data_IF_951129701580
#
_entry.id   IF_951129701580
#
_cell.length_a   1.000
_cell.length_b   1.000
_cell.length_c   1.000
_cell.angle_alpha   90.00
_cell.angle_beta   90.00
_cell.angle_gamma   90.00
#
_symmetry.space_group_name_H-M   'P 1'
#
loop_
_entity.id
_entity.type
_entity.pdbx_description
1 polymer ?
#
# COMPACT_ATOMS: atom_id res chain seq x y z
N UNK A 1 -19.47 4.43 -67.02
CA UNK A 1 -19.11 3.17 -66.56
C UNK A 1 -19.60 3.48 -65.71
N UNK A 2 -20.01 2.24 -65.21
CA UNK A 2 -20.38 1.40 -63.86
C UNK A 2 -19.14 1.95 -62.50
N UNK A 3 -19.26 1.52 -61.29
CA UNK A 3 -20.40 0.84 -60.54
C UNK A 3 -21.14 1.36 -59.26
N UNK A 4 -22.47 0.91 -59.01
CA UNK A 4 -23.06 0.82 -57.79
C UNK A 4 -22.98 -0.20 -56.68
N UNK A 5 -22.87 -0.16 -55.41
CA UNK A 5 -23.43 -0.64 -54.52
C UNK A 5 -22.88 -0.63 -53.10
N UNK A 6 -23.79 0.21 -52.42
CA UNK A 6 -24.33 -0.89 -51.04
C UNK A 6 -23.38 -1.20 -49.66
N UNK A 7 -23.47 0.01 -48.84
CA UNK A 7 -24.39 -0.27 -47.76
C UNK A 7 -23.83 -1.44 -46.65
N UNK A 8 -23.46 -0.69 -45.46
CA UNK A 8 -24.42 -1.10 -44.43
C UNK A 8 -23.86 -2.52 -43.01
N UNK A 9 -23.24 -1.79 -42.26
CA UNK A 9 -23.84 -2.62 -40.71
C UNK A 9 -22.10 -2.73 -39.71
N UNK A 10 -22.32 -1.87 -39.38
CA UNK A 10 -21.87 -2.66 -37.36
C UNK A 10 -20.78 -3.45 -37.13
N UNK A 11 -20.02 -3.63 -36.29
CA UNK A 11 -18.90 -4.72 -35.40
C UNK A 11 -18.33 -3.75 -34.60
N UNK A 12 -19.05 -2.86 -33.41
CA UNK A 12 -18.48 -3.66 -32.24
C UNK A 12 -17.22 -4.22 -32.01
N UNK A 13 -16.26 -2.79 -31.68
CA UNK A 13 -14.96 -3.39 -31.14
C UNK A 13 -15.19 -4.17 -29.69
N UNK A 14 -15.52 -5.22 -30.02
CA UNK A 14 -15.35 -6.69 -29.27
C UNK A 14 -13.66 -5.99 -28.32
N UNK A 15 -13.54 -5.61 -27.05
CA UNK A 15 -12.22 -5.85 -26.31
C UNK A 15 -11.74 -7.31 -26.47
N UNK A 16 -10.78 -7.55 -27.12
CA UNK A 16 -10.01 -9.34 -27.56
C UNK A 16 -9.87 -9.72 -26.11
N UNK A 17 -10.56 -11.27 -26.21
CA UNK A 17 -10.29 -12.37 -25.19
C UNK A 17 -8.85 -12.80 -24.62
N UNK A 18 -8.23 -11.44 -24.01
CA UNK A 18 -6.75 -11.80 -23.59
C UNK A 18 -6.82 -12.91 -22.83
N UNK A 19 -6.26 -13.99 -23.57
CA UNK A 19 -5.93 -15.33 -22.70
C UNK A 19 -6.08 -15.55 -21.36
N UNK A 20 -6.85 -16.61 -21.08
CA UNK A 20 -6.87 -16.46 -19.56
C UNK A 20 -5.27 -16.04 -18.51
N UNK A 21 -4.28 -16.51 -19.62
CA UNK A 21 -2.71 -16.70 -18.65
C UNK A 21 -2.34 -15.14 -18.63
N UNK A 22 -2.47 -14.24 -19.45
CA UNK A 22 -2.73 -12.81 -19.20
C UNK A 22 -3.43 -12.34 -18.42
N UNK A 23 -4.73 -12.71 -18.15
CA UNK A 23 -5.84 -12.00 -16.81
C UNK A 23 -4.91 -12.83 -16.01
N UNK A 24 -4.90 -14.13 -15.50
CA UNK A 24 -4.56 -14.60 -14.51
C UNK A 24 -2.93 -13.81 -13.80
N UNK A 25 -1.71 -13.33 -15.20
CA UNK A 25 -0.70 -12.70 -14.54
C UNK A 25 -1.35 -11.74 -13.96
N UNK A 26 -1.78 -10.72 -14.85
CA UNK A 26 -2.29 -9.31 -14.06
C UNK A 26 -3.08 -9.22 -13.02
N UNK A 27 -4.17 -10.52 -12.82
CA UNK A 27 -4.60 -10.22 -11.37
C UNK A 27 -3.91 -11.09 -10.26
N UNK A 28 -2.61 -12.19 -10.71
CA UNK A 28 -1.26 -12.19 -9.53
C UNK A 28 -0.48 -11.31 -9.40
N UNK A 29 -0.28 -10.50 -10.15
CA UNK A 29 0.95 -9.12 -10.24
C UNK A 29 -0.15 -7.90 -9.43
N UNK A 30 -1.42 -8.11 -9.65
CA UNK A 30 -2.09 -6.88 -8.56
C UNK A 30 -2.30 -7.20 -7.28
N UNK A 31 -2.51 -8.90 -7.57
CA UNK A 31 -2.81 -9.38 -5.62
C UNK A 31 -1.83 -9.23 -4.75
N UNK A 32 -0.35 -10.02 -5.50
CA UNK A 32 0.76 -10.45 -4.91
C UNK A 32 1.95 -9.74 -5.08
N UNK A 33 1.80 -8.06 -4.75
CA UNK A 33 2.76 -7.02 -5.16
C UNK A 33 2.87 -6.66 -6.55
N UNK A 34 2.68 -5.26 -6.94
CA UNK A 34 3.38 -5.08 -8.24
C UNK A 34 4.43 -5.13 -8.29
N UNK A 35 4.63 -5.78 -9.70
CA UNK A 35 5.83 -6.30 -10.28
C UNK A 35 7.05 -4.94 -10.54
N UNK A 36 6.60 -3.70 -10.58
CA UNK A 36 7.32 -2.77 -10.61
C UNK A 36 7.48 -2.49 -8.90
N UNK A 37 9.03 -2.02 -8.34
CA UNK A 37 8.87 -1.81 -6.89
C UNK A 37 8.32 -0.73 -6.70
N UNK A 38 7.00 -0.27 -6.32
CA UNK A 38 6.83 1.42 -5.47
C UNK A 38 8.17 2.25 -5.17
N UNK A 39 8.04 3.12 -6.41
CA UNK A 39 9.29 4.21 -6.47
C UNK A 39 10.37 4.00 -7.25
N UNK A 40 10.15 3.55 -8.61
CA UNK A 40 11.04 3.40 -9.69
C UNK A 40 10.74 4.31 -10.23
N UNK A 41 9.11 4.17 -10.58
CA UNK A 41 8.07 4.69 -11.72
C UNK A 41 7.08 5.88 -11.28
N UNK A 42 7.10 5.65 -10.23
CA UNK A 42 5.87 6.48 -9.62
C UNK A 42 5.78 7.23 -7.99
N UNK A 43 7.84 7.36 -8.15
CA UNK A 43 7.35 8.35 -6.55
C UNK A 43 6.82 9.41 -6.58
N UNK A 44 6.09 10.05 -5.74
CA UNK A 44 5.82 11.56 -5.36
C UNK A 44 5.37 11.20 -3.83
N UNK A 45 6.56 11.96 -3.39
CA UNK A 45 6.26 12.09 -1.79
C UNK A 45 4.91 12.62 -1.37
N UNK A 46 4.49 13.88 -2.38
CA UNK A 46 2.93 13.79 -1.99
C UNK A 46 2.06 13.31 -1.76
N UNK A 47 2.02 12.22 -2.67
CA UNK A 47 1.33 11.05 -3.00
C UNK A 47 1.15 10.04 -2.00
N UNK A 48 3.03 9.95 -1.52
CA UNK A 48 3.20 9.36 -0.25
C UNK A 48 2.50 9.89 1.20
N UNK A 49 2.82 10.86 0.97
CA UNK A 49 1.96 11.33 1.93
C UNK A 49 0.21 11.71 2.31
N UNK A 50 0.06 11.65 1.46
CA UNK A 50 -0.86 11.79 1.21
C UNK A 50 -2.08 10.09 1.35
N UNK A 51 -1.03 9.25 1.20
CA UNK A 51 -1.46 7.92 1.48
C UNK A 51 -1.27 7.15 3.26
N UNK A 52 -0.21 7.85 3.52
CA UNK A 52 0.28 7.63 4.96
C UNK A 52 -0.89 8.80 5.50
N UNK A 53 -1.24 10.08 5.73
CA UNK A 53 -2.22 10.29 6.39
C UNK A 53 -3.78 10.03 6.21
N UNK A 54 -4.57 9.64 5.17
CA UNK A 54 -5.52 8.73 4.39
C UNK A 54 -5.58 7.47 5.78
N UNK A 55 -4.56 6.69 5.59
CA UNK A 55 -4.54 5.13 5.97
C UNK A 55 -4.60 5.47 7.65
N UNK A 56 -3.88 6.65 7.96
CA UNK A 56 -3.79 6.90 9.63
C UNK A 56 -5.34 7.66 10.02
N UNK A 57 -5.78 8.08 8.81
CA UNK A 57 -7.32 8.21 9.06
C UNK A 57 -8.22 7.10 9.69
N UNK A 58 -8.13 6.59 8.07
CA UNK A 58 -8.74 5.58 8.17
C UNK A 58 -8.53 4.05 9.01
N UNK A 59 -7.42 4.34 10.02
CA UNK A 59 -7.29 3.16 10.88
C UNK A 59 -7.82 3.61 12.08
N UNK A 60 -7.87 5.39 12.39
CA UNK A 60 -8.46 5.81 13.84
C UNK A 60 -9.86 5.75 13.83
N UNK A 61 -10.40 6.07 12.31
CA UNK A 61 -12.08 5.49 12.37
C UNK A 61 -12.41 4.06 12.58
N UNK A 62 -11.68 3.27 11.95
CA UNK A 62 -11.53 1.76 11.99
C UNK A 62 -11.65 1.38 13.48
N UNK A 63 -10.55 1.61 14.21
CA UNK A 63 -10.47 1.85 15.56
C UNK A 63 -11.42 2.01 16.79
N UNK A 64 -12.62 3.27 16.04
CA UNK A 64 -13.84 3.57 17.21
C UNK A 64 -14.95 2.82 16.58
N UNK A 65 -14.81 1.62 15.69
CA UNK A 65 -15.71 0.88 15.45
C UNK A 65 -15.51 -0.55 15.55
N UNK A 66 -14.32 -1.15 16.34
CA UNK A 66 -14.46 -2.39 16.53
C UNK A 66 -14.44 -2.64 17.86
N UNK A 67 -14.29 -4.34 18.07
CA UNK A 67 -14.18 -4.47 19.90
C UNK A 67 -13.01 -4.02 20.33
N UNK A 68 -13.27 -3.63 21.65
CA UNK A 68 -12.02 -3.38 22.29
C UNK A 68 -10.79 -4.63 22.81
N UNK A 69 -11.58 -5.73 22.29
CA UNK A 69 -10.49 -6.90 22.26
C UNK A 69 -9.36 -6.75 20.84
N UNK A 70 -10.16 -6.45 19.80
CA UNK A 70 -9.03 -5.82 18.49
C UNK A 70 -8.27 -4.61 18.93
N UNK A 71 -8.17 -3.92 19.81
CA UNK A 71 -8.14 -2.42 19.47
C UNK A 71 -6.30 -2.22 19.54
N UNK A 72 -5.48 -3.71 20.63
CA UNK A 72 -4.49 -3.56 20.72
C UNK A 72 -3.80 -3.63 19.07
N UNK A 73 -3.88 -4.84 18.15
CA UNK A 73 -3.70 -4.60 17.41
C UNK A 73 -4.00 -3.54 15.92
N UNK A 74 -5.05 -2.51 16.38
CA UNK A 74 -4.98 -1.50 15.60
C UNK A 74 -4.20 -0.43 16.13
N UNK A 75 -4.17 -0.19 17.92
CA UNK A 75 -3.28 0.74 18.45
C UNK A 75 -1.45 0.50 17.18
N UNK A 76 -1.28 -0.81 17.66
CA UNK A 76 -0.04 -0.78 16.53
C UNK A 76 0.03 -0.99 15.16
N UNK A 77 -1.02 -0.74 14.68
CA UNK A 77 -0.73 -0.31 13.48
C UNK A 77 -0.70 0.92 12.89
N UNK A 78 -1.62 1.97 13.87
CA UNK A 78 -1.86 3.20 13.92
C UNK A 78 0.02 3.24 14.45
N UNK A 79 0.41 2.95 15.44
CA UNK A 79 1.69 3.71 16.22
C UNK A 79 3.12 3.05 14.82
N UNK A 80 2.98 1.92 13.59
CA UNK A 80 3.36 1.96 12.75
C UNK A 80 3.65 3.13 11.62
N UNK A 81 2.42 3.22 11.49
CA UNK A 81 2.31 4.14 10.32
C UNK A 81 2.72 5.78 10.96
N UNK A 82 2.32 6.13 11.96
CA UNK A 82 2.73 7.15 13.12
C UNK A 82 4.59 7.34 12.66
N UNK A 83 5.15 6.06 13.37
CA UNK A 83 6.69 5.89 13.31
C UNK A 83 6.86 5.91 11.63
N UNK A 84 6.38 5.42 10.66
CA UNK A 84 6.50 5.60 9.36
C UNK A 84 6.48 7.47 8.47
N UNK A 85 5.86 8.01 9.34
CA UNK A 85 5.32 9.67 8.84
C UNK A 85 6.40 9.94 9.18
N UNK A 86 6.82 10.00 11.03
CA UNK A 86 7.83 10.59 11.52
C UNK A 86 9.19 10.16 11.03
N UNK A 87 9.52 9.11 10.50
CA UNK A 87 10.73 9.00 10.07
C UNK A 87 11.11 9.79 8.92
N UNK A 88 10.18 10.44 7.99
CA UNK A 88 10.30 11.11 7.06
C UNK A 88 10.59 13.10 7.00
N UNK A 89 11.13 13.25 6.35
CA UNK A 89 11.77 14.67 6.17
C UNK A 89 10.57 15.72 5.88
N UNK A 90 10.74 16.88 5.65
CA UNK A 90 10.09 18.33 4.82
C UNK A 90 9.53 17.43 3.55
N UNK A 91 10.87 16.88 2.89
CA UNK A 91 10.50 16.49 1.43
C UNK A 91 9.99 15.49 1.27
N UNK A 92 9.71 14.36 2.36
CA UNK A 92 8.81 13.13 2.65
C UNK A 92 10.01 12.17 2.16
N UNK A 93 11.56 12.60 2.17
CA UNK A 93 11.91 11.38 2.04
C UNK A 93 12.53 10.82 3.48
N UNK A 94 12.84 9.60 3.95
CA UNK A 94 13.26 9.16 4.92
C UNK A 94 14.57 9.26 5.81
N UNK A 95 14.35 10.22 6.66
CA UNK A 95 15.48 10.85 7.16
C UNK A 95 16.20 9.81 8.35
N UNK A 96 17.48 9.99 8.16
CA UNK A 96 18.34 8.61 9.18
C UNK A 96 18.07 9.08 10.68
N UNK A 97 18.27 10.65 10.54
CA UNK A 97 18.42 10.85 12.14
C UNK A 97 16.95 10.47 12.79
N UNK A 98 15.79 10.68 12.39
CA UNK A 98 14.23 10.61 12.52
C UNK A 98 14.44 9.44 12.75
N UNK A 99 14.50 8.32 12.03
CA UNK A 99 14.46 7.00 11.93
C UNK A 99 15.37 6.30 13.35
N UNK A 100 16.58 6.96 13.15
CA UNK A 100 17.85 6.17 14.38
C UNK A 100 16.85 6.54 15.73
N UNK A 101 16.36 7.67 15.89
CA UNK A 101 15.47 7.74 17.22
C UNK A 101 14.12 7.20 17.43
N UNK A 102 13.11 7.05 15.88
CA UNK A 102 12.32 6.02 16.24
C UNK A 102 12.76 4.35 16.70
N UNK A 103 13.29 4.15 15.89
CA UNK A 103 14.02 2.17 15.90
C UNK A 103 14.77 2.66 17.66
N UNK A 104 14.79 3.49 18.51
CA UNK A 104 15.70 3.43 19.80
C UNK A 104 14.38 3.96 20.51
N UNK A 105 13.43 4.52 20.30
CA UNK A 105 12.44 4.42 21.56
C UNK A 105 11.06 2.72 20.94
N UNK A 106 10.91 2.48 19.79
CA UNK A 106 10.53 1.04 19.64
C UNK A 106 11.55 0.18 20.32
N UNK A 107 12.89 -0.20 20.50
CA UNK A 107 13.63 -1.05 21.16
C UNK A 107 13.58 -1.03 22.58
N UNK A 108 13.23 0.90 23.57
CA UNK A 108 12.85 0.62 24.54
C UNK A 108 11.78 0.56 25.25
N UNK A 109 10.59 0.21 24.19
CA UNK A 109 9.40 0.16 24.60
C UNK A 109 8.87 -1.25 24.44
N UNK A 110 9.51 -2.09 24.07
CA UNK A 110 9.28 -3.65 24.39
C UNK A 110 9.68 -3.71 25.46
N UNK A 111 8.38 -4.92 25.71
CA UNK A 111 8.79 -5.54 27.24
C UNK A 111 9.75 -6.30 26.94
N UNK A 112 10.45 -6.31 27.95
CA UNK A 112 11.76 -6.98 27.99
C UNK A 112 11.65 -8.88 27.46
N UNK A 113 12.44 -8.84 26.78
CA UNK A 113 12.62 -10.41 26.40
C UNK A 113 12.67 -10.91 27.47
N UNK A 114 11.70 -11.86 28.05
CA UNK A 114 12.13 -12.57 29.00
C UNK A 114 13.06 -13.78 27.97
N UNK A 115 14.22 -13.82 28.45
CA UNK A 115 15.13 -14.87 27.80
C UNK A 115 14.87 -15.50 28.43
N UNK A 116 13.88 -17.21 28.18
CA UNK A 116 13.86 -18.48 28.30
C UNK A 116 15.43 -19.01 28.64
N UNK A 117 15.98 -18.88 29.37
CA UNK A 117 17.20 -20.13 30.26
C UNK A 117 16.49 -21.33 29.65
N UNK A 118 17.30 -21.90 28.39
CA UNK A 118 16.86 -23.66 28.89
C UNK A 118 17.53 -24.34 29.97
N UNK A 119 17.16 -25.48 30.85
CA UNK A 119 17.38 -25.71 31.73
C UNK A 119 18.76 -26.82 31.04
#
# INVERSE_FOLDING_TARGET
>A
MTDWAFTDKTSSMAPSSGSSAQATRCLVNHILLPLELPQKSDYNASYERHLIETTLQALQEFKSRISPRHTSAVNSAIATVENLRDSRDTNGNISEVQLISILSNVASSAPDIVVFKRP
#
